data_IF_453777897643
#
_entry.id   IF_453777897643
#
_cell.length_a   1.000
_cell.length_b   1.000
_cell.length_c   1.000
_cell.angle_alpha   90.00
_cell.angle_beta   90.00
_cell.angle_gamma   90.00
#
_symmetry.space_group_name_H-M   'P 1'
#
loop_
_entity.id
_entity.type
_entity.pdbx_description
1 polymer ?
#
# COMPACT_ATOMS: atom_id res chain seq x y z
N UNK A 1 9.07 4.10 -21.07
CA UNK A 1 7.69 4.90 -21.14
C UNK A 1 6.83 3.49 -22.14
N UNK A 2 6.27 2.75 -21.44
CA UNK A 2 5.34 2.44 -22.46
C UNK A 2 3.39 2.83 -22.80
N UNK A 3 3.45 3.16 -23.99
CA UNK A 3 2.59 3.87 -24.70
C UNK A 3 1.12 3.18 -24.42
N UNK A 4 0.44 4.13 -23.26
CA UNK A 4 -1.32 4.15 -22.98
C UNK A 4 -2.14 4.38 -23.63
N UNK A 5 -1.99 4.95 -25.09
CA UNK A 5 -2.53 5.34 -25.91
C UNK A 5 -3.49 4.13 -26.89
N UNK A 6 -3.81 2.70 -26.35
CA UNK A 6 -4.70 2.28 -27.02
C UNK A 6 -6.12 2.22 -26.62
N UNK A 7 -6.54 2.33 -27.77
CA UNK A 7 -7.93 2.75 -28.29
C UNK A 7 -9.09 3.11 -26.89
N UNK A 8 -9.03 4.58 -26.69
CA UNK A 8 -10.56 4.75 -26.47
C UNK A 8 -10.79 4.10 -25.02
N UNK A 9 -10.18 3.01 -24.31
CA UNK A 9 -10.89 2.43 -22.76
C UNK A 9 -10.35 3.34 -22.13
N UNK A 10 -11.43 3.28 -21.01
CA UNK A 10 -11.71 4.61 -19.39
C UNK A 10 -10.00 3.67 -18.81
N UNK A 11 -9.46 4.52 -18.20
CA UNK A 11 -8.64 3.47 -17.10
C UNK A 11 -9.41 2.48 -15.98
N UNK A 12 -10.81 2.75 -15.71
CA UNK A 12 -11.72 1.75 -14.91
C UNK A 12 -11.92 0.32 -16.57
N UNK A 13 -11.57 0.42 -17.29
CA UNK A 13 -12.06 -0.71 -18.28
C UNK A 13 -11.08 -1.77 -18.81
N UNK A 14 -9.62 -1.38 -17.90
CA UNK A 14 -8.62 -1.96 -18.88
C UNK A 14 -8.68 -3.54 -18.02
N UNK A 15 -9.10 -3.66 -16.81
CA UNK A 15 -9.44 -5.14 -16.20
C UNK A 15 -10.63 -6.01 -16.82
N UNK A 16 -11.53 -5.69 -18.36
CA UNK A 16 -12.06 -6.09 -19.42
C UNK A 16 -11.81 -7.07 -20.24
N UNK A 17 -10.24 -6.21 -20.04
CA UNK A 17 -9.65 -7.15 -21.19
C UNK A 17 -8.45 -8.18 -21.23
N UNK A 18 -8.21 -7.99 -19.19
CA UNK A 18 -7.37 -8.77 -18.91
C UNK A 18 -8.16 -10.14 -18.93
N UNK A 19 -8.92 -10.65 -18.79
CA UNK A 19 -9.93 -11.83 -18.14
C UNK A 19 -9.55 -12.64 -19.64
N UNK A 20 -8.97 -13.61 -19.33
CA UNK A 20 -8.35 -14.82 -20.37
C UNK A 20 -9.81 -15.88 -19.99
N UNK A 21 -10.64 -16.81 -20.41
CA UNK A 21 -11.35 -17.75 -19.99
C UNK A 21 -10.69 -19.00 -20.24
N UNK A 22 -10.18 -19.50 -18.66
CA UNK A 22 -9.21 -20.84 -18.72
C UNK A 22 -10.30 -22.01 -18.27
N UNK A 23 -10.01 -23.11 -18.95
CA UNK A 23 -10.21 -24.16 -19.86
C UNK A 23 -10.17 -25.07 -18.39
N UNK A 24 -12.32 -25.59 -18.09
CA UNK A 24 -11.98 -26.25 -16.97
C UNK A 24 -12.45 -26.35 -15.70
N UNK A 25 -13.44 -26.40 -15.30
CA UNK A 25 -13.90 -26.09 -14.10
C UNK A 25 -14.58 -24.78 -13.80
N UNK A 26 -15.48 -24.26 -14.67
CA UNK A 26 -16.18 -23.00 -14.79
C UNK A 26 -17.10 -23.10 -13.52
N UNK A 27 -17.03 -22.98 -12.12
CA UNK A 27 -18.10 -22.66 -11.46
C UNK A 27 -18.93 -21.77 -11.88
N UNK A 28 -20.16 -22.12 -11.49
CA UNK A 28 -21.04 -21.25 -11.72
C UNK A 28 -21.03 -19.55 -11.38
N UNK A 29 -21.48 -18.80 -12.13
CA UNK A 29 -21.41 -17.26 -11.54
C UNK A 29 -22.17 -17.36 -9.97
N UNK A 30 -22.83 -18.20 -9.70
CA UNK A 30 -24.01 -18.15 -8.55
C UNK A 30 -23.07 -18.92 -7.60
N UNK A 31 -21.94 -19.62 -7.56
CA UNK A 31 -21.18 -20.12 -6.50
C UNK A 31 -19.97 -19.03 -6.46
N UNK A 32 -19.56 -18.73 -7.60
CA UNK A 32 -18.25 -17.21 -6.87
C UNK A 32 -19.04 -16.02 -6.60
N UNK A 33 -20.70 -16.02 -6.74
CA UNK A 33 -21.06 -15.03 -5.99
C UNK A 33 -21.03 -15.24 -4.37
N UNK A 34 -21.47 -16.51 -4.46
CA UNK A 34 -21.18 -17.18 -2.67
C UNK A 34 -20.04 -16.74 -1.98
N UNK A 35 -18.78 -16.86 -2.97
CA UNK A 35 -17.63 -16.81 -2.13
C UNK A 35 -17.23 -15.09 -1.79
N UNK A 36 -17.75 -14.81 -2.61
CA UNK A 36 -17.94 -13.05 -2.18
C UNK A 36 -19.04 -12.90 -0.97
N UNK A 37 -20.33 -13.22 -1.05
CA UNK A 37 -20.93 -13.53 -0.09
C UNK A 37 -20.25 -13.65 1.64
N UNK A 38 -19.58 -14.85 1.75
CA UNK A 38 -19.02 -15.46 2.58
C UNK A 38 -17.61 -14.18 3.39
N UNK A 39 -16.89 -13.84 1.86
CA UNK A 39 -16.07 -12.46 2.45
C UNK A 39 -16.93 -11.22 2.84
N UNK A 40 -17.70 -11.00 2.64
CA UNK A 40 -18.78 -9.60 3.42
C UNK A 40 -19.09 -10.17 4.40
N UNK A 41 -19.71 -11.24 4.99
CA UNK A 41 -19.88 -12.26 6.53
C UNK A 41 -18.20 -11.96 7.17
N UNK A 42 -17.10 -12.20 6.58
CA UNK A 42 -15.67 -11.92 7.20
C UNK A 42 -15.30 -13.41 7.75
N UNK A 43 -15.44 -14.08 6.78
CA UNK A 43 -15.10 -15.25 6.83
C UNK A 43 -13.97 -15.75 5.61
N UNK A 44 -12.80 -16.12 5.78
CA UNK A 44 -11.78 -16.74 4.48
C UNK A 44 -11.88 -17.73 4.26
N UNK A 45 -11.34 -17.47 3.07
CA UNK A 45 -11.70 -18.75 1.68
C UNK A 45 -10.06 -19.21 1.69
N UNK A 46 -10.28 -20.02 0.95
CA UNK A 46 -9.25 -21.03 0.59
C UNK A 46 -8.37 -20.77 -0.46
N UNK A 47 -7.14 -21.40 -0.76
CA UNK A 47 -6.36 -21.06 -1.87
C UNK A 47 -7.18 -21.28 -2.99
N UNK A 48 -7.92 -22.53 -3.13
CA UNK A 48 -8.55 -22.63 -4.12
C UNK A 48 -9.64 -22.05 -4.54
N UNK A 49 -10.25 -21.65 -3.40
CA UNK A 49 -11.58 -20.75 -3.94
C UNK A 49 -11.07 -19.19 -4.25
N UNK A 50 -9.90 -18.69 -3.56
CA UNK A 50 -9.33 -17.74 -4.17
C UNK A 50 -8.76 -18.03 -6.14
N UNK A 51 -8.69 -18.76 -5.65
CA UNK A 51 -7.88 -19.22 -7.42
C UNK A 51 -9.40 -18.90 -7.98
N UNK A 52 -10.75 -19.52 -8.03
CA UNK A 52 -11.99 -19.68 -8.68
C UNK A 52 -12.23 -18.20 -9.25
N UNK A 53 -12.45 -17.42 -7.91
CA UNK A 53 -12.24 -16.29 -7.45
C UNK A 53 -11.82 -15.24 -8.99
N UNK A 54 -10.44 -15.56 -8.65
CA UNK A 54 -9.48 -14.11 -9.92
C UNK A 54 -10.06 -15.04 -10.96
N UNK A 55 -9.73 -16.66 -11.37
CA UNK A 55 -9.82 -17.48 -12.96
C UNK A 55 -11.38 -16.46 -13.39
N UNK A 56 -12.77 -16.70 -12.42
CA UNK A 56 -13.84 -16.81 -12.53
C UNK A 56 -14.44 -15.69 -13.24
N UNK A 57 -13.63 -14.37 -12.61
CA UNK A 57 -13.69 -12.86 -12.79
C UNK A 57 -14.65 -12.81 -14.40
N UNK A 58 -15.78 -12.45 -14.31
CA UNK A 58 -16.55 -11.74 -15.43
C UNK A 58 -16.52 -10.18 -15.29
N UNK A 59 -17.08 -9.47 -16.05
CA UNK A 59 -17.88 -7.78 -15.62
C UNK A 59 -19.03 -8.53 -14.57
N UNK A 60 -19.93 -9.27 -14.90
CA UNK A 60 -20.91 -9.36 -13.84
C UNK A 60 -21.03 -9.57 -12.40
N UNK A 61 -19.79 -10.51 -12.34
CA UNK A 61 -18.79 -11.09 -11.00
C UNK A 61 -18.49 -9.62 -10.43
N UNK A 62 -17.43 -8.94 -10.89
CA UNK A 62 -16.68 -7.63 -10.91
C UNK A 62 -17.98 -6.63 -10.26
N UNK A 63 -18.89 -6.51 -10.98
CA UNK A 63 -19.99 -5.50 -10.35
C UNK A 63 -20.72 -6.20 -9.16
N UNK A 64 -20.79 -7.32 -9.12
CA UNK A 64 -21.17 -7.40 -7.48
C UNK A 64 -20.18 -7.42 -6.51
N UNK A 65 -19.14 -7.87 -6.92
CA UNK A 65 -18.02 -7.58 -5.79
C UNK A 65 -17.97 -5.87 -5.77
N UNK A 66 -17.80 -4.91 -6.82
CA UNK A 66 -17.80 -3.71 -6.12
C UNK A 66 -18.98 -2.88 -5.64
N UNK A 67 -20.06 -3.59 -5.83
CA UNK A 67 -21.40 -2.96 -4.84
C UNK A 67 -21.28 -3.58 -3.57
N UNK A 68 -20.99 -4.84 -3.16
CA UNK A 68 -20.42 -5.23 -1.72
C UNK A 68 -19.46 -4.43 -1.30
N UNK A 69 -18.01 -4.22 -1.82
CA UNK A 69 -17.13 -3.69 -1.48
C UNK A 69 -17.49 -2.45 -1.25
N UNK A 70 -18.71 -1.38 -2.14
CA UNK A 70 -18.80 -0.29 -1.32
C UNK A 70 -19.88 0.13 -0.81
N UNK A 71 -20.92 -0.99 -0.18
CA UNK A 71 -21.61 -0.96 0.42
C UNK A 71 -20.45 -1.32 2.10
N UNK A 72 -19.51 -2.22 2.22
CA UNK A 72 -19.30 -2.11 3.13
C UNK A 72 -18.39 -0.65 3.74
N UNK A 73 -17.80 -0.37 2.89
CA UNK A 73 -16.92 0.92 2.47
C UNK A 73 -17.49 2.10 3.43
N UNK A 74 -18.40 1.75 2.59
CA UNK A 74 -19.71 2.89 3.14
C UNK A 74 -20.57 3.12 4.88
N UNK A 75 -20.67 1.48 5.06
CA UNK A 75 -20.79 1.32 6.59
C UNK A 75 -19.58 1.41 7.83
N UNK A 76 -18.91 1.38 7.13
CA UNK A 76 -17.35 1.11 8.17
C UNK A 76 -17.04 2.90 7.99
N UNK A 77 -16.79 3.37 7.00
CA UNK A 77 -16.10 4.70 6.69
C UNK A 77 -16.75 5.90 6.26
N UNK A 78 -18.11 5.69 6.21
CA UNK A 78 -19.34 7.17 5.23
C UNK A 78 -18.94 6.84 4.29
N UNK A 79 -18.71 8.48 3.83
CA UNK A 79 -18.40 9.05 2.46
C UNK A 79 -16.93 9.91 2.94
N UNK A 80 -16.70 9.97 3.37
CA UNK A 80 -15.67 10.22 3.73
C UNK A 80 -14.43 9.89 2.76
N UNK A 81 -12.97 10.52 2.40
CA UNK A 81 -12.30 10.29 1.79
C UNK A 81 -11.09 11.07 2.74
N UNK A 82 -10.25 9.43 3.16
CA UNK A 82 -8.97 9.90 4.04
C UNK A 82 -8.13 10.20 3.32
N UNK A 83 -7.26 11.53 3.38
CA UNK A 83 -5.72 11.92 2.78
C UNK A 83 -4.99 11.41 3.50
N UNK A 84 -4.18 11.36 2.70
CA UNK A 84 -2.55 10.74 4.02
C UNK A 84 -1.54 12.57 3.41
N UNK A 85 -0.37 12.75 4.91
CA UNK A 85 0.37 13.12 4.18
C UNK A 85 1.72 12.21 4.01
N UNK A 86 2.10 12.08 2.91
CA UNK A 86 3.24 11.16 2.46
C UNK A 86 4.48 11.98 2.49
N UNK A 87 5.76 11.72 3.39
CA UNK A 87 6.87 12.14 3.20
C UNK A 87 8.02 11.18 2.94
N UNK A 88 8.41 11.35 1.82
CA UNK A 88 9.31 10.73 1.36
C UNK A 88 11.07 11.09 1.52
N UNK A 89 11.16 10.15 3.42
CA UNK A 89 12.68 11.07 3.83
C UNK A 89 13.77 10.59 3.37
N UNK A 90 13.87 9.74 2.94
CA UNK A 90 15.12 9.60 1.60
C UNK A 90 15.17 8.64 0.15
N UNK A 91 15.76 9.20 -0.83
CA UNK A 91 15.99 8.13 -2.11
C UNK A 91 17.05 7.38 -2.04
N UNK A 92 17.97 7.43 -0.80
CA UNK A 92 18.94 6.06 -1.21
C UNK A 92 18.64 5.17 -0.49
N UNK A 93 18.93 3.53 -1.45
CA UNK A 93 18.70 2.58 -0.82
C UNK A 93 19.60 1.52 -1.11
N UNK A 94 19.68 0.41 -0.19
CA UNK A 94 21.18 -0.38 -0.42
C UNK A 94 20.51 -1.45 -1.29
N UNK A 95 19.46 -1.43 -1.90
CA UNK A 95 18.94 -3.13 -2.33
C UNK A 95 18.82 -2.21 -4.24
N UNK A 96 18.90 -3.42 -4.83
CA UNK A 96 19.40 -3.18 -6.27
C UNK A 96 18.16 -3.55 -7.22
N UNK A 97 16.75 -3.65 -6.89
CA UNK A 97 15.69 -3.98 -7.64
C UNK A 97 15.52 -3.38 -8.79
N UNK A 98 15.61 -4.52 -9.78
CA UNK A 98 15.18 -3.84 -11.41
C UNK A 98 14.61 -2.61 -11.87
N UNK A 99 13.01 -2.83 -11.10
CA UNK A 99 11.91 -2.26 -11.54
C UNK A 99 12.07 -0.66 -10.78
N UNK A 100 12.93 -0.42 -9.51
CA UNK A 100 12.82 0.60 -8.93
C UNK A 100 13.45 1.67 -9.32
N UNK A 101 13.22 3.19 -9.59
CA UNK A 101 14.10 4.35 -10.12
C UNK A 101 14.95 4.58 -8.94
N UNK A 102 14.92 3.99 -7.62
CA UNK A 102 15.85 4.50 -6.20
C UNK A 102 16.65 3.30 -5.76
N UNK A 103 16.99 2.81 -7.43
CA UNK A 103 18.02 1.28 -6.59
C UNK A 103 19.22 1.59 -6.69
N UNK A 104 20.03 0.98 -5.83
CA UNK A 104 21.45 0.80 -5.65
C UNK A 104 22.30 1.65 -6.77
N UNK A 105 22.28 1.16 -8.37
CA UNK A 105 23.38 0.98 -9.17
C UNK A 105 22.63 2.13 -10.27
N UNK A 106 21.56 2.32 -9.95
CA UNK A 106 20.89 4.03 -10.94
C UNK A 106 21.50 5.22 -10.95
N UNK A 107 22.32 5.39 -11.39
CA UNK A 107 23.56 6.69 -11.36
C UNK A 107 22.71 7.67 -11.91
N UNK A 108 21.94 7.82 -12.41
CA UNK A 108 20.85 8.97 -13.10
C UNK A 108 19.95 9.09 -11.95
N UNK A 109 19.57 8.81 -10.90
CA UNK A 109 18.84 9.83 -9.43
C UNK A 109 19.71 10.68 -8.42
N UNK A 110 19.16 12.03 -8.94
CA UNK A 110 19.83 12.72 -7.88
C UNK A 110 19.29 12.13 -6.59
N UNK A 111 20.09 11.74 -5.93
CA UNK A 111 20.11 11.91 -4.29
C UNK A 111 19.76 12.54 -3.11
N UNK A 112 19.32 12.34 -2.07
CA UNK A 112 19.13 13.26 -1.11
C UNK A 112 18.84 12.68 0.50
N UNK A 113 18.20 13.58 1.43
CA UNK A 113 17.78 12.93 2.99
C UNK A 113 17.53 13.80 3.32
N UNK A 114 16.10 13.67 3.68
CA UNK A 114 15.67 14.77 4.52
C UNK A 114 16.08 14.82 6.06
N UNK A 115 16.60 15.92 6.59
CA UNK A 115 16.78 16.45 7.96
C UNK A 115 15.11 15.69 8.80
N UNK A 116 15.76 16.03 10.09
CA UNK A 116 14.62 15.81 10.71
C UNK A 116 13.67 17.04 10.86
N UNK A 117 14.21 18.41 10.88
CA UNK A 117 13.39 19.51 11.06
C UNK A 117 13.15 20.07 9.35
N UNK A 118 13.61 19.31 8.49
CA UNK A 118 12.61 19.37 7.25
C UNK A 118 11.52 18.20 7.10
N UNK A 119 11.06 17.13 8.01
CA UNK A 119 10.72 16.30 7.77
C UNK A 119 9.70 16.68 9.05
N UNK A 120 9.66 17.86 10.21
CA UNK A 120 8.95 18.10 10.82
C UNK A 120 8.13 19.12 10.41
N UNK A 121 8.99 20.26 9.40
CA UNK A 121 7.93 20.89 8.99
C UNK A 121 6.99 20.55 7.58
N UNK A 122 7.82 19.16 7.31
CA UNK A 122 6.49 18.32 6.12
C UNK A 122 5.57 18.09 6.94
N UNK A 123 5.08 17.91 8.27
CA UNK A 123 4.35 17.63 9.27
C UNK A 123 3.40 18.75 9.93
N UNK A 124 4.40 19.58 9.94
CA UNK A 124 3.44 21.02 10.47
C UNK A 124 2.52 21.43 9.27
N UNK A 125 3.21 21.28 8.31
CA UNK A 125 2.63 22.11 6.80
C UNK A 125 1.28 21.16 6.71
N UNK A 126 1.44 19.85 6.76
CA UNK A 126 0.40 18.66 6.01
C UNK A 126 -0.74 18.76 7.46
N UNK A 127 -0.27 19.07 8.44
CA UNK A 127 -1.59 19.62 9.91
C UNK A 127 -2.31 20.51 9.83
N UNK A 128 -1.65 21.65 9.52
CA UNK A 128 -2.29 22.83 9.38
C UNK A 128 -3.45 23.00 7.61
N UNK A 129 -2.73 22.10 6.92
CA UNK A 129 -3.72 21.73 5.51
C UNK A 129 -4.68 20.51 6.32
N UNK A 130 -4.74 20.13 7.44
CA UNK A 130 -5.69 19.06 7.61
C UNK A 130 -5.66 17.30 7.82
N UNK A 131 -4.04 17.29 7.47
CA UNK A 131 -4.07 15.64 7.00
C UNK A 131 -3.95 15.23 8.82
N UNK A 132 -4.25 14.45 9.23
CA UNK A 132 -4.12 13.45 10.68
C UNK A 132 -3.40 12.45 10.17
N UNK A 133 -2.47 11.79 9.05
CA UNK A 133 -2.08 11.04 8.89
C UNK A 133 -0.79 11.15 7.95
N UNK A 134 0.29 10.72 8.79
CA UNK A 134 1.75 10.89 7.92
C UNK A 134 2.42 9.72 7.83
N UNK A 135 3.19 9.37 6.64
CA UNK A 135 3.65 8.21 6.27
C UNK A 135 5.27 8.51 6.11
N UNK A 136 6.12 8.27 6.81
CA UNK A 136 7.55 8.44 6.37
C UNK A 136 7.78 7.12 5.34
N UNK A 137 8.51 7.43 4.57
CA UNK A 137 8.48 6.38 3.24
C UNK A 137 10.22 6.67 2.78
N UNK A 138 10.69 5.80 2.29
CA UNK A 138 12.28 6.08 1.58
C UNK A 138 12.23 4.63 1.36
N UNK A 139 13.91 4.71 0.36
CA UNK A 139 14.56 3.63 0.20
C UNK A 139 15.15 2.99 1.67
N UNK A 140 15.71 1.93 1.36
CA UNK A 140 16.37 0.98 2.67
C UNK A 140 17.77 1.85 2.56
N UNK A 141 17.52 3.29 3.42
CA UNK A 141 18.68 3.91 3.39
C UNK A 141 19.49 3.55 4.97
N UNK A 142 20.88 3.40 4.62
CA UNK A 142 21.67 3.12 6.05
C UNK A 142 21.92 3.86 6.78
N UNK A 143 21.90 5.44 6.41
CA UNK A 143 22.05 6.15 7.35
C UNK A 143 20.82 6.44 8.64
N UNK A 144 19.59 5.97 7.96
CA UNK A 144 18.07 6.15 8.43
C UNK A 144 18.32 4.99 9.42
N UNK A 145 19.05 5.00 10.20
CA UNK A 145 19.56 3.93 11.52
C UNK A 145 17.85 3.60 12.30
N UNK A 146 17.89 2.56 13.06
CA UNK A 146 16.91 2.12 13.98
C UNK A 146 16.18 3.35 15.21
N UNK A 147 17.51 3.64 15.70
CA UNK A 147 17.31 5.00 16.85
C UNK A 147 17.00 6.16 16.36
N UNK A 148 17.44 6.75 14.87
CA UNK A 148 17.14 7.84 14.44
C UNK A 148 15.39 7.58 14.24
N UNK A 149 15.37 6.35 13.29
CA UNK A 149 14.12 6.38 13.14
C UNK A 149 13.04 6.64 14.02
N UNK A 150 13.45 5.99 15.26
CA UNK A 150 13.04 6.22 16.79
C UNK A 150 12.75 7.38 17.35
N UNK A 151 13.37 8.06 17.49
CA UNK A 151 13.66 9.49 17.68
C UNK A 151 12.82 10.62 16.87
N UNK A 152 12.68 10.55 14.89
CA UNK A 152 11.98 11.06 14.27
C UNK A 152 10.49 10.63 14.64
N UNK A 153 10.17 9.25 15.26
CA UNK A 153 8.41 9.19 15.82
C UNK A 153 8.33 9.48 16.60
N UNK A 154 8.96 9.65 17.92
CA UNK A 154 8.72 10.26 18.83
C UNK A 154 8.54 11.85 18.80
N UNK A 155 9.37 12.55 17.92
CA UNK A 155 9.08 13.85 17.94
C UNK A 155 7.88 14.24 17.22
N UNK A 156 7.64 13.63 15.93
CA UNK A 156 6.22 14.17 15.62
C UNK A 156 5.39 13.47 16.71
N UNK A 157 5.23 12.25 17.16
CA UNK A 157 4.34 12.06 18.55
C UNK A 157 3.63 12.96 19.41
N UNK A 158 5.12 13.74 19.86
CA UNK A 158 5.24 14.73 20.46
C UNK A 158 4.55 15.81 19.71
N UNK A 159 4.46 16.13 18.92
CA UNK A 159 4.35 17.33 18.39
C UNK A 159 2.81 17.00 17.15
N UNK A 160 2.16 15.98 17.37
CA UNK A 160 1.16 15.53 16.40
C UNK A 160 0.45 14.64 16.90
N UNK A 161 -0.11 14.90 18.49
CA UNK A 161 -0.58 13.45 19.14
C UNK A 161 -1.84 12.58 18.81
N UNK A 162 -2.91 13.84 18.12
CA UNK A 162 -3.51 13.26 17.12
C UNK A 162 -3.41 12.77 15.49
N UNK A 163 -2.56 12.29 15.17
CA UNK A 163 -1.97 11.57 14.20
C UNK A 163 -1.26 10.93 14.10
N UNK A 164 -1.96 9.99 13.19
CA UNK A 164 -1.22 8.51 12.75
C UNK A 164 -0.25 8.32 12.12
N UNK A 165 0.97 7.50 12.88
CA UNK A 165 2.22 7.62 12.19
C UNK A 165 2.50 6.04 11.31
N UNK A 166 2.50 6.42 10.10
CA UNK A 166 2.95 5.07 9.30
C UNK A 166 4.12 5.51 8.94
N UNK A 167 5.20 3.92 9.23
CA UNK A 167 6.24 3.74 8.43
C UNK A 167 6.14 2.76 7.42
N UNK A 168 7.32 3.28 5.99
CA UNK A 168 7.18 2.10 4.91
C UNK A 168 8.61 2.04 4.57
N UNK A 169 9.80 1.67 5.29
CA UNK A 169 11.42 1.72 5.27
C UNK A 169 11.43 0.36 4.98
N UNK A 170 11.48 -0.52 4.37
CA UNK A 170 11.52 -1.61 4.00
C UNK A 170 11.28 -2.86 5.16
N UNK A 171 12.39 -3.64 4.87
CA UNK A 171 12.79 -4.89 5.68
C UNK A 171 13.38 -4.69 6.96
N UNK A 172 12.38 -5.19 8.01
CA UNK A 172 13.08 -4.51 9.56
C UNK A 172 12.79 -5.70 10.84
N UNK A 173 13.76 -6.13 11.63
CA UNK A 173 13.65 -7.43 12.81
C UNK A 173 11.92 -6.86 13.28
N UNK A 174 12.06 -7.71 14.04
CA UNK A 174 10.55 -8.07 14.81
C UNK A 174 10.83 -6.87 16.38
N UNK A 175 12.16 -6.86 16.93
CA UNK A 175 12.46 -6.00 17.26
C UNK A 175 12.11 -4.07 17.25
N UNK A 176 13.17 -4.19 16.27
CA UNK A 176 13.22 -2.94 15.76
C UNK A 176 11.71 -2.79 15.41
N UNK A 177 10.90 -3.20 14.84
CA UNK A 177 9.10 -2.87 14.77
C UNK A 177 8.44 -2.36 15.97
N UNK A 178 9.11 -3.31 17.09
CA UNK A 178 8.51 -3.37 18.58
C UNK A 178 9.00 -1.72 18.91
N UNK A 179 9.80 -1.43 19.13
CA UNK A 179 10.35 -0.56 19.03
C UNK A 179 10.16 0.71 18.68
N UNK A 180 9.96 0.68 17.24
CA UNK A 180 9.20 1.97 16.84
C UNK A 180 7.58 1.93 17.12
N UNK A 181 6.76 0.70 17.48
CA UNK A 181 5.40 0.75 18.11
C UNK A 181 5.31 1.32 19.19
N UNK A 182 6.14 0.59 20.26
CA UNK A 182 6.55 1.59 21.53
C UNK A 182 7.15 3.06 21.72
N UNK A 183 7.79 3.67 20.46
CA UNK A 183 7.78 4.75 20.59
C UNK A 183 6.90 5.81 19.80
N UNK A 184 5.71 5.24 18.98
CA UNK A 184 4.20 5.88 19.00
C UNK A 184 4.01 5.83 17.35
N UNK A 185 4.66 4.55 17.00
CA UNK A 185 4.39 4.07 15.34
C UNK A 185 3.19 3.75 15.43
N UNK A 186 1.91 3.56 14.10
CA UNK A 186 0.41 3.04 14.89
C UNK A 186 0.65 2.12 13.46
N UNK A 187 1.02 1.91 12.64
CA UNK A 187 1.05 1.08 11.41
C UNK A 187 2.88 1.24 10.34
N UNK A 188 2.97 -0.20 10.02
CA UNK A 188 4.16 -0.22 9.53
C UNK A 188 3.66 -0.77 7.93
N UNK A 189 3.68 -0.37 6.80
CA UNK A 189 3.81 -0.38 5.42
C UNK A 189 4.59 -1.33 4.53
N UNK A 190 4.69 -3.08 4.97
CA UNK A 190 5.81 -3.96 4.34
C UNK A 190 5.02 -3.87 3.00
N UNK A 191 5.73 -3.64 1.78
CA UNK A 191 5.70 -4.17 0.68
C UNK A 191 5.47 -5.41 0.05
N UNK A 192 4.88 -6.19 -0.54
CA UNK A 192 4.86 -7.23 -0.89
C UNK A 192 5.86 -7.71 -1.87
N UNK A 193 5.77 -6.65 -2.98
CA UNK A 193 6.40 -6.73 -4.46
C UNK A 193 5.74 -7.41 -5.50
N UNK A 194 6.27 -8.75 -5.14
CA UNK A 194 5.83 -9.97 -5.91
C UNK A 194 5.40 -11.15 -4.98
N UNK A 195 4.58 -12.32 -5.68
CA UNK A 195 4.42 -13.36 -5.01
C UNK A 195 5.81 -14.86 -5.95
N UNK A 196 6.45 -14.25 -6.31
CA UNK A 196 7.53 -14.80 -7.15
C UNK A 196 8.44 -15.51 -6.31
N UNK A 197 9.00 -16.45 -6.12
CA UNK A 197 9.68 -17.10 -5.09
C UNK A 197 11.52 -16.68 -5.62
N UNK A 198 11.69 -16.66 -6.57
CA UNK A 198 12.89 -16.47 -7.47
C UNK A 198 13.30 -14.97 -7.73
N UNK A 199 12.55 -14.09 -7.11
CA UNK A 199 12.50 -12.30 -7.11
C UNK A 199 12.80 -11.78 -6.15
#
# INVERSE_FOLDING_TARGET
MADFTRAGLRPSDWWREAVRPGAEQIETITELKRLIDRLEAGESLTEDEWVSLIEGRSPELADYLFEKARCIREREYGKAVYVRGLIECSNYCKNDCLYCGIRRSNRNASRYRLSREEILSCCENGYQLGFRTFVLQGGEDPAMTDDWVMEMVQAIRAGFPDCAITLSLGEKKYDTLKRWKEAGADRYLLRHETADACH
#
